data_IF_818457616518
#
_entry.id   IF_818457616518
#
_cell.length_a   1.000
_cell.length_b   1.000
_cell.length_c   1.000
_cell.angle_alpha   90.00
_cell.angle_beta   90.00
_cell.angle_gamma   90.00
#
_symmetry.space_group_name_H-M   'P 1'
#
loop_
_entity.id
_entity.type
_entity.pdbx_description
1 polymer ?
#
# COMPACT_ATOMS: atom_id res chain seq x y z
N UNK A 1 16.89 -27.47 10.01
CA UNK A 1 16.51 -25.70 9.48
C UNK A 1 15.85 -25.74 8.71
N UNK A 2 14.25 -26.41 7.91
CA UNK A 2 13.91 -26.69 6.49
C UNK A 2 14.09 -25.83 5.89
N UNK A 3 15.61 -26.00 4.26
CA UNK A 3 15.52 -24.78 3.33
C UNK A 3 14.56 -25.02 2.41
N UNK A 4 13.66 -24.03 2.03
CA UNK A 4 12.49 -24.29 1.25
C UNK A 4 13.36 -23.98 -0.07
N UNK A 5 12.59 -23.92 -0.93
CA UNK A 5 13.03 -24.52 -2.82
C UNK A 5 12.85 -22.82 -3.06
N UNK A 6 13.57 -22.27 -4.10
CA UNK A 6 13.50 -21.25 -4.42
C UNK A 6 12.21 -20.93 -5.34
N UNK A 7 11.90 -19.35 -5.23
CA UNK A 7 10.30 -19.64 -5.50
C UNK A 7 10.24 -18.23 -6.68
N UNK A 8 9.54 -18.83 -7.95
CA UNK A 8 9.40 -18.19 -9.07
C UNK A 8 8.25 -16.88 -8.84
N UNK A 9 8.29 -15.85 -9.66
CA UNK A 9 7.59 -14.99 -9.75
C UNK A 9 6.28 -15.04 -9.82
N UNK A 10 5.73 -15.90 -10.74
CA UNK A 10 4.25 -16.83 -10.55
C UNK A 10 3.73 -17.39 -9.16
N UNK A 11 4.68 -17.89 -8.79
CA UNK A 11 4.53 -19.06 -7.43
C UNK A 11 4.51 -18.02 -6.23
N UNK A 12 5.12 -17.19 -6.42
CA UNK A 12 5.25 -16.24 -4.47
C UNK A 12 3.80 -15.58 -5.26
N UNK A 13 2.78 -14.90 -6.31
CA UNK A 13 1.61 -14.70 -6.01
C UNK A 13 0.52 -15.78 -5.35
N UNK A 14 0.79 -16.68 -6.15
CA UNK A 14 -0.31 -17.86 -5.36
C UNK A 14 0.04 -18.23 -4.24
N UNK A 15 1.45 -18.57 -3.56
CA UNK A 15 1.76 -18.47 -2.43
C UNK A 15 1.52 -16.91 -1.47
N UNK A 16 1.62 -16.30 -1.73
CA UNK A 16 0.63 -14.81 -1.05
C UNK A 16 -0.46 -14.94 -0.82
N UNK A 17 -1.49 -15.42 -1.64
CA UNK A 17 -3.04 -15.54 -1.15
C UNK A 17 -3.21 -16.86 -0.46
N UNK A 18 -1.85 -17.98 -0.99
CA UNK A 18 -2.44 -19.25 0.04
C UNK A 18 -2.41 -19.18 1.25
N UNK A 19 -1.06 -18.17 2.01
CA UNK A 19 -1.04 -17.87 3.22
C UNK A 19 -1.01 -16.80 3.70
N UNK A 20 -2.45 -16.22 3.37
CA UNK A 20 -2.07 -15.35 3.04
C UNK A 20 -3.19 -14.73 4.99
N UNK A 21 -3.36 -15.30 5.73
CA UNK A 21 -3.95 -15.81 7.49
C UNK A 21 -2.61 -16.70 7.92
N UNK A 22 -1.81 -16.96 7.21
CA UNK A 22 -0.82 -18.23 8.11
C UNK A 22 0.61 -17.03 8.67
N UNK A 23 0.05 -17.24 9.60
CA UNK A 23 0.95 -16.44 10.62
C UNK A 23 2.49 -17.11 11.02
N UNK A 24 2.52 -18.47 10.91
CA UNK A 24 2.93 -19.26 11.35
C UNK A 24 4.28 -20.01 9.90
N UNK A 25 5.57 -20.15 10.39
CA UNK A 25 6.36 -20.35 9.29
C UNK A 25 7.59 -19.11 9.16
N UNK A 26 8.31 -19.60 7.74
CA UNK A 26 9.52 -19.01 7.22
C UNK A 26 8.70 -18.31 5.64
N UNK A 27 9.14 -17.40 5.51
CA UNK A 27 9.15 -16.56 4.19
C UNK A 27 10.32 -15.99 3.37
N UNK A 28 10.66 -16.87 2.18
CA UNK A 28 11.80 -17.11 1.50
C UNK A 28 12.08 -14.79 1.34
N UNK A 29 13.06 -14.39 1.31
CA UNK A 29 13.61 -12.93 0.92
C UNK A 29 13.05 -12.60 -0.72
N UNK A 30 13.36 -14.03 -1.36
CA UNK A 30 12.52 -13.65 -2.64
C UNK A 30 11.05 -13.78 -2.98
N UNK A 31 10.52 -14.47 -2.05
CA UNK A 31 8.90 -14.36 -2.21
C UNK A 31 8.35 -12.67 -1.85
N UNK A 32 9.21 -12.13 -0.59
CA UNK A 32 8.99 -10.88 -0.64
C UNK A 32 9.22 -10.14 -1.61
N UNK A 33 10.59 -9.96 -2.07
CA UNK A 33 10.41 -9.28 -3.20
C UNK A 33 9.81 -9.30 -4.72
N UNK A 34 9.22 -10.51 -4.56
CA UNK A 34 8.34 -10.81 -6.17
C UNK A 34 7.29 -9.97 -5.76
N UNK A 35 6.80 -10.40 -4.72
CA UNK A 35 5.11 -9.72 -4.14
C UNK A 35 5.97 -8.12 -3.85
N UNK A 36 6.22 -7.88 -3.90
CA UNK A 36 6.48 -5.68 -4.04
C UNK A 36 6.22 -5.37 -5.26
N UNK A 37 7.15 -6.76 -6.37
CA UNK A 37 7.25 -6.15 -7.82
C UNK A 37 5.81 -6.65 -8.14
N UNK A 38 4.89 -7.45 -8.13
CA UNK A 38 3.18 -7.50 -8.00
C UNK A 38 2.85 -6.11 -7.60
N UNK A 39 2.98 -5.69 -5.93
CA UNK A 39 2.70 -4.92 -5.98
C UNK A 39 2.29 -3.76 -6.87
N UNK A 40 3.64 -3.40 -6.98
CA UNK A 40 4.36 -2.50 -8.39
C UNK A 40 3.27 -2.62 -9.72
N UNK A 41 3.53 -3.87 -10.08
CA UNK A 41 2.65 -3.66 -11.90
C UNK A 41 0.98 -3.48 -11.46
N UNK A 42 0.41 -3.84 -9.96
CA UNK A 42 -0.59 -3.95 -10.22
C UNK A 42 -1.31 -2.73 -9.42
N UNK A 43 -0.20 -1.60 -9.23
CA UNK A 43 -0.52 0.00 -8.52
C UNK A 43 -0.11 0.70 -9.55
N UNK A 44 0.97 0.46 -10.45
CA UNK A 44 1.38 2.00 -11.30
C UNK A 44 0.36 2.11 -12.28
N UNK A 45 -0.63 1.31 -13.13
CA UNK A 45 -1.61 1.43 -14.15
C UNK A 45 -2.42 1.98 -13.49
N UNK A 46 -3.07 1.72 -12.22
CA UNK A 46 -3.97 2.57 -11.69
C UNK A 46 -3.73 4.10 -10.95
N UNK A 47 -2.56 3.96 -10.33
CA UNK A 47 -1.65 5.09 -10.40
C UNK A 47 -1.86 6.63 -11.65
N UNK A 48 -0.91 5.28 -12.74
CA UNK A 48 -1.11 6.33 -14.58
C UNK A 48 -2.67 6.89 -14.51
N UNK A 49 -3.58 6.30 -14.53
CA UNK A 49 -4.65 6.49 -14.85
C UNK A 49 -5.71 7.46 -13.84
N UNK A 50 -5.42 7.34 -12.54
CA UNK A 50 -5.44 8.37 -11.36
C UNK A 50 -5.20 9.90 -12.22
N UNK A 51 -3.63 9.83 -12.70
CA UNK A 51 -2.69 10.93 -12.77
C UNK A 51 -3.45 11.81 -13.63
N UNK A 52 -3.69 11.15 -14.99
CA UNK A 52 -4.53 11.47 -16.37
C UNK A 52 -5.62 11.78 -16.59
N UNK A 53 -7.29 11.33 -15.78
CA UNK A 53 -8.09 11.81 -15.18
C UNK A 53 -7.93 12.79 -14.16
N UNK A 54 -6.90 13.32 -13.19
CA UNK A 54 -6.84 14.54 -13.06
C UNK A 54 -6.43 15.56 -14.03
N UNK A 55 -5.66 15.45 -14.95
CA UNK A 55 -5.05 16.42 -15.98
C UNK A 55 -6.62 16.26 -16.55
N UNK A 56 -6.81 16.10 -16.68
CA UNK A 56 -8.06 15.65 -18.44
C UNK A 56 -9.41 16.64 -17.25
N UNK A 57 -9.67 15.99 -16.20
CA UNK A 57 -10.32 16.99 -15.13
C UNK A 57 -10.04 18.47 -15.25
N UNK A 58 -8.87 19.21 -14.90
CA UNK A 58 -8.32 20.21 -14.70
C UNK A 58 -8.86 20.59 -16.15
N UNK A 59 -8.58 20.04 -17.34
CA UNK A 59 -8.72 20.74 -18.92
C UNK A 59 -9.74 20.68 -19.17
N UNK A 60 -10.77 19.90 -18.10
CA UNK A 60 -12.58 20.24 -18.74
C UNK A 60 -12.93 20.79 -18.05
N UNK A 61 -12.41 21.78 -17.22
CA UNK A 61 -12.99 22.84 -16.27
C UNK A 61 -12.54 24.46 -17.11
N UNK A 62 -11.60 23.84 -17.61
CA UNK A 62 -10.55 25.65 -18.33
C UNK A 62 -11.50 25.44 -19.74
N UNK A 63 -12.30 24.21 -20.16
CA UNK A 63 -13.08 24.12 -21.77
C UNK A 63 -14.53 24.15 -21.85
N UNK A 64 -15.09 24.55 -20.35
CA UNK A 64 -16.67 24.59 -20.00
C UNK A 64 -17.41 23.21 -20.50
N UNK A 65 -16.77 21.97 -20.70
CA UNK A 65 -17.12 21.19 -21.14
C UNK A 65 -17.86 19.99 -20.29
N UNK A 66 -19.28 20.09 -20.07
CA UNK A 66 -19.84 19.85 -18.72
C UNK A 66 -20.10 17.88 -18.94
N UNK A 67 -20.00 17.44 -20.35
CA UNK A 67 -19.84 16.24 -20.47
C UNK A 67 -18.13 15.54 -19.97
N UNK A 68 -17.78 16.40 -19.86
CA UNK A 68 -16.17 15.69 -19.69
C UNK A 68 -15.46 15.49 -18.36
N UNK A 69 -16.10 16.58 -17.50
CA UNK A 69 -15.90 16.63 -16.41
C UNK A 69 -16.74 15.75 -15.82
N UNK A 70 -18.42 15.41 -16.12
CA UNK A 70 -19.04 14.48 -15.47
C UNK A 70 -18.00 12.77 -15.79
N UNK A 71 -18.15 13.10 -16.68
CA UNK A 71 -17.08 11.70 -17.06
C UNK A 71 -15.43 11.56 -16.46
N UNK A 72 -14.21 12.17 -16.37
CA UNK A 72 -13.96 12.45 -15.23
C UNK A 72 -14.14 11.95 -13.73
N UNK A 73 -14.88 13.05 -12.97
CA UNK A 73 -15.21 12.47 -12.00
C UNK A 73 -15.85 11.31 -11.66
N UNK A 74 -16.03 10.83 -12.60
CA UNK A 74 -17.19 9.28 -12.98
C UNK A 74 -15.14 8.16 -12.48
N UNK A 75 -14.33 8.46 -13.81
CA UNK A 75 -13.29 7.36 -13.48
C UNK A 75 -12.22 8.25 -12.36
N UNK A 76 -12.34 9.14 -12.16
CA UNK A 76 -11.53 9.07 -10.40
C UNK A 76 -12.65 8.45 -9.46
N UNK A 77 -13.83 8.58 -9.10
CA UNK A 77 -14.54 7.65 -8.18
C UNK A 77 -13.94 6.47 -8.62
N UNK A 78 -14.42 5.32 -9.39
CA UNK A 78 -14.12 3.91 -9.76
C UNK A 78 -12.66 4.26 -9.59
N UNK A 79 -11.47 5.05 -10.42
CA UNK A 79 -10.39 4.23 -9.87
C UNK A 79 -9.53 4.38 -8.29
N UNK A 80 -10.72 5.24 -7.46
CA UNK A 80 -10.50 5.37 -6.20
C UNK A 80 -11.00 4.28 -5.56
N UNK A 81 -12.16 3.91 -5.62
CA UNK A 81 -12.47 2.34 -5.56
C UNK A 81 -11.88 0.83 -5.68
N UNK A 82 -11.15 1.28 -6.71
CA UNK A 82 -10.29 0.25 -7.04
C UNK A 82 -9.14 -0.34 -5.76
N UNK A 83 -8.40 1.15 -5.68
CA UNK A 83 -7.04 0.74 -5.24
C UNK A 83 -7.33 1.06 -3.42
N UNK A 84 -8.80 1.25 -2.98
CA UNK A 84 -9.19 1.35 -1.55
C UNK A 84 -9.44 -0.46 -1.55
N UNK A 85 -10.72 -1.02 -2.34
CA UNK A 85 -10.22 -2.40 -2.33
C UNK A 85 -9.62 -3.03 -2.33
N UNK A 86 -8.53 -2.69 -3.18
CA UNK A 86 -7.25 -3.26 -2.88
C UNK A 86 -6.16 -2.99 -2.17
N UNK A 87 -6.16 -2.05 -0.95
CA UNK A 87 -5.69 -2.33 -0.20
C UNK A 87 -5.93 -2.54 0.97
N UNK A 88 -7.09 -2.66 1.23
CA UNK A 88 -7.85 -3.89 2.21
C UNK A 88 -8.06 -5.17 2.15
N UNK A 89 -8.09 -5.64 0.82
CA UNK A 89 -7.68 -7.19 0.37
C UNK A 89 -6.04 -7.56 0.59
N UNK A 90 -5.01 -6.47 0.17
CA UNK A 90 -3.75 -6.95 0.43
C UNK A 90 -2.94 -6.68 2.17
N UNK A 91 -3.69 -5.69 2.27
CA UNK A 91 -3.88 -5.68 4.07
C UNK A 91 -3.13 -7.01 4.78
N UNK A 92 -4.35 -8.11 5.15
CA UNK A 92 -4.30 -9.22 5.81
C UNK A 92 -2.59 -9.57 5.23
N UNK A 93 -2.69 -10.25 4.03
CA UNK A 93 -1.44 -10.69 3.41
C UNK A 93 -0.02 -10.52 3.71
N UNK A 94 -0.14 -9.01 3.64
CA UNK A 94 0.93 -8.27 3.97
C UNK A 94 1.51 -8.48 5.24
N UNK A 95 0.78 -8.41 5.79
CA UNK A 95 1.28 -8.22 7.42
C UNK A 95 1.93 -9.93 7.99
N UNK A 96 0.73 -10.93 7.32
CA UNK A 96 1.25 -12.29 7.44
C UNK A 96 2.64 -12.23 6.68
N UNK A 97 2.84 -11.88 5.70
CA UNK A 97 4.24 -12.22 5.17
C UNK A 97 5.73 -11.20 5.97
N UNK A 98 4.98 -10.25 6.66
CA UNK A 98 5.68 -9.37 7.22
C UNK A 98 6.48 -10.04 8.75
N UNK A 99 5.08 -10.85 9.18
CA UNK A 99 5.21 -11.51 10.31
C UNK A 99 6.39 -12.68 10.41
N UNK A 100 6.10 -13.45 9.44
CA UNK A 100 6.86 -14.82 8.82
C UNK A 100 8.72 -14.12 8.52
N UNK A 101 8.77 -13.05 7.71
CA UNK A 101 10.24 -12.46 7.64
C UNK A 101 10.55 -12.12 9.04
N UNK A 102 9.87 -11.73 9.70
CA UNK A 102 10.56 -11.28 11.42
C UNK A 102 10.83 -12.69 11.78
N UNK A 103 9.83 -13.82 12.21
CA UNK A 103 10.26 -14.82 12.65
C UNK A 103 11.46 -14.86 11.89
N UNK A 104 12.12 -15.37 10.70
CA UNK A 104 13.24 -15.44 9.94
C UNK A 104 14.90 -15.01 10.79
N UNK A 105 14.21 -13.55 11.72
CA UNK A 105 15.47 -13.34 12.67
C UNK A 105 15.35 -13.47 14.10
N UNK A 106 14.90 -14.71 14.11
CA UNK A 106 14.47 -15.16 15.75
C UNK A 106 14.23 -13.91 16.67
N UNK A 107 13.41 -13.04 15.99
CA UNK A 107 12.71 -12.04 17.15
C UNK A 107 11.01 -12.05 16.79
N UNK A 108 10.50 -11.72 17.99
CA UNK A 108 9.26 -12.32 18.67
C UNK A 108 8.07 -11.14 17.36
N UNK A 109 7.33 -11.92 17.25
CA UNK A 109 5.98 -11.32 16.27
C UNK A 109 5.65 -10.14 16.45
N UNK A 110 5.91 -9.34 17.64
CA UNK A 110 5.01 -8.19 18.51
C UNK A 110 5.56 -7.16 17.60
N UNK A 111 7.02 -7.03 17.03
CA UNK A 111 7.31 -5.73 16.72
C UNK A 111 6.78 -5.20 15.28
N UNK A 112 6.33 -6.24 14.13
CA UNK A 112 5.96 -5.60 12.82
C UNK A 112 4.34 -4.90 13.10
N UNK A 113 3.73 -6.02 14.34
CA UNK A 113 2.29 -5.48 14.62
C UNK A 113 2.32 -4.54 15.65
N UNK A 114 3.50 -4.14 16.54
CA UNK A 114 3.76 -2.79 16.66
C UNK A 114 3.69 -1.71 15.98
N UNK A 115 4.54 -1.71 15.17
CA UNK A 115 5.08 -0.89 14.21
C UNK A 115 3.67 -0.96 13.49
N UNK A 116 3.11 -1.59 12.52
CA UNK A 116 1.85 -1.00 11.77
C UNK A 116 0.53 -0.56 12.40
N UNK A 117 0.78 -1.06 13.70
CA UNK A 117 -0.46 -0.08 14.48
C UNK A 117 -0.17 1.34 15.10
N UNK A 118 1.28 1.31 15.39
CA UNK A 118 2.01 2.58 15.33
C UNK A 118 1.62 3.83 14.37
N UNK A 119 1.80 3.18 13.25
CA UNK A 119 1.69 3.70 11.99
C UNK A 119 0.15 4.43 11.48
N UNK A 120 -0.28 3.57 11.87
CA UNK A 120 -2.03 3.85 11.69
C UNK A 120 -2.49 5.27 12.53
N UNK A 121 -1.96 4.69 14.04
CA UNK A 121 -2.43 5.72 14.95
C UNK A 121 -1.47 6.85 14.52
N UNK A 122 -0.71 6.72 14.42
CA UNK A 122 -0.04 8.28 13.76
C UNK A 122 -0.36 8.98 12.84
N UNK A 123 -0.84 7.97 11.57
CA UNK A 123 -1.45 8.87 10.40
C UNK A 123 -2.85 9.49 11.26
N UNK A 124 -3.63 8.46 11.89
CA UNK A 124 -5.14 9.08 12.47
C UNK A 124 -5.15 10.24 12.96
N UNK A 125 -3.60 10.62 14.01
CA UNK A 125 -3.41 11.53 14.68
C UNK A 125 -3.23 13.07 14.03
N UNK A 126 -2.43 13.01 13.42
CA UNK A 126 -1.92 13.75 12.24
C UNK A 126 -2.74 14.28 11.57
N UNK A 127 -3.51 13.69 10.91
CA UNK A 127 -4.86 13.94 10.32
C UNK A 127 -6.04 15.33 11.08
N UNK A 128 -6.14 14.48 12.47
CA UNK A 128 -6.96 15.06 13.47
C UNK A 128 -5.83 16.76 13.55
N UNK A 129 -4.78 16.63 13.39
CA UNK A 129 -4.20 17.66 13.94
C UNK A 129 -3.80 18.87 12.79
N UNK A 130 -3.86 18.08 11.88
CA UNK A 130 -4.27 18.91 10.36
C UNK A 130 -5.36 19.42 10.14
N UNK A 131 -6.75 18.63 10.62
CA UNK A 131 -7.84 19.56 11.00
C UNK A 131 -7.94 20.30 11.83
N UNK A 132 -7.33 20.65 13.10
CA UNK A 132 -7.15 21.56 13.56
C UNK A 132 -6.66 22.49 13.75
N UNK A 133 -5.47 22.85 13.01
CA UNK A 133 -4.60 23.68 12.70
C UNK A 133 -5.00 23.88 11.17
N UNK A 134 -6.24 25.15 10.66
CA UNK A 134 -6.02 25.83 9.40
C UNK A 134 -4.45 26.40 8.32
N UNK A 135 -3.46 25.35 9.03
CA UNK A 135 -1.88 25.26 8.22
C UNK A 135 -1.55 24.53 7.28
N UNK A 136 -1.45 25.27 6.00
CA UNK A 136 -0.62 24.31 4.67
C UNK A 136 0.30 23.37 4.79
N UNK A 137 0.53 23.03 6.34
CA UNK A 137 1.25 21.93 6.78
C UNK A 137 0.83 20.67 6.93
N UNK A 138 0.60 20.27 5.41
CA UNK A 138 -0.25 18.52 4.80
C UNK A 138 0.77 18.38 4.36
N UNK A 139 2.57 19.05 3.87
CA UNK A 139 3.16 17.87 3.09
C UNK A 139 4.54 17.59 4.07
N UNK A 140 4.75 18.25 5.43
CA UNK A 140 5.49 17.61 6.18
C UNK A 140 4.72 16.56 7.28
N UNK A 141 3.93 16.54 7.89
CA UNK A 141 3.20 14.95 8.07
C UNK A 141 2.98 13.87 6.81
N UNK A 142 2.50 13.79 5.69
CA UNK A 142 2.95 12.89 4.43
C UNK A 142 3.85 12.83 4.39
N UNK A 143 5.56 13.33 4.12
CA UNK A 143 6.23 13.19 3.98
C UNK A 143 7.48 11.99 5.02
N UNK A 144 6.86 12.51 6.45
CA UNK A 144 7.43 11.59 7.35
C UNK A 144 6.68 10.40 7.47
N UNK A 145 4.90 10.56 7.49
CA UNK A 145 4.65 9.39 6.89
C UNK A 145 4.82 8.00 6.30
N UNK A 146 5.58 8.83 4.80
CA UNK A 146 6.33 7.84 3.72
C UNK A 146 7.16 7.60 4.09
N UNK A 147 7.95 7.95 4.38
CA UNK A 147 9.62 7.97 5.43
C UNK A 147 9.33 7.14 5.99
N UNK A 148 8.71 6.48 6.97
CA UNK A 148 8.47 5.66 8.38
C UNK A 148 7.73 4.21 7.54
N UNK A 149 7.06 4.53 6.60
CA UNK A 149 6.17 3.43 5.65
C UNK A 149 7.83 2.92 4.95
N UNK A 150 8.67 3.42 4.16
CA UNK A 150 9.30 3.27 3.80
C UNK A 150 10.76 2.45 4.70
N UNK A 151 10.86 3.16 5.33
CA UNK A 151 12.36 2.19 6.58
C UNK A 151 11.61 1.06 6.89
N UNK A 152 10.35 0.56 7.11
CA UNK A 152 9.62 -0.36 7.69
C UNK A 152 9.99 -1.32 6.36
N UNK A 153 9.61 -0.79 5.09
CA UNK A 153 10.43 -1.66 4.02
C UNK A 153 11.53 -2.41 3.89
N UNK A 154 12.34 -1.25 4.35
CA UNK A 154 13.89 -1.13 4.15
C UNK A 154 14.22 -2.25 5.11
N UNK A 155 13.66 -2.88 6.29
CA UNK A 155 14.19 -3.40 7.43
C UNK A 155 13.73 -4.69 7.51
#
# INVERSE_FOLDING_TARGET
>A
MEQLPQVGFMKSFVLFWKNYVNFKGRSRRSEYWYMALWHLILMVPAVCVLIINLFLFFISIAADNETLIVMSILMIILTSVYTFVYSLATFIPNLALCVRRFHDISRTMLFPMIMTVFSIIFYIVLQIIDSYYDSDFTLMPMGLNILLVLLYFVI
#
